data_IF_442451797753
#
_entry.id   IF_442451797753
#
_cell.length_a   1.000
_cell.length_b   1.000
_cell.length_c   1.000
_cell.angle_alpha   90.00
_cell.angle_beta   90.00
_cell.angle_gamma   90.00
#
_symmetry.space_group_name_H-M   'P 1'
#
loop_
_entity.id
_entity.type
_entity.pdbx_description
1 polymer ?
#
# COMPACT_ATOMS: atom_id res chain seq x y z
N UNK A 1 -2.41 -17.43 25.40
CA UNK A 1 -2.21 -16.08 24.72
C UNK A 1 -2.49 -14.49 25.17
N UNK A 2 -3.30 -14.55 25.90
CA UNK A 2 -3.59 -13.42 27.16
C UNK A 2 -2.67 -12.93 27.81
N UNK A 3 -1.86 -14.21 28.74
CA UNK A 3 -1.22 -14.30 29.52
C UNK A 3 0.50 -13.20 28.60
N UNK A 4 0.63 -13.86 27.59
CA UNK A 4 1.69 -13.54 27.08
C UNK A 4 1.63 -11.82 26.18
N UNK A 5 0.68 -11.83 25.92
CA UNK A 5 0.02 -10.20 25.50
C UNK A 5 0.79 -9.32 27.00
N UNK A 6 0.14 -9.74 28.44
CA UNK A 6 0.13 -8.59 29.17
C UNK A 6 1.30 -8.89 29.74
N UNK A 7 2.22 -9.61 29.30
CA UNK A 7 3.77 -9.55 29.97
C UNK A 7 4.86 -8.77 29.14
N UNK A 8 4.69 -9.21 27.84
CA UNK A 8 5.44 -7.69 26.84
C UNK A 8 4.54 -6.92 26.28
N UNK A 9 3.72 -6.70 26.20
CA UNK A 9 2.91 -5.18 26.18
C UNK A 9 2.13 -4.52 26.52
N UNK A 10 2.60 -3.86 27.69
CA UNK A 10 1.90 -2.71 28.38
C UNK A 10 0.75 -1.79 27.47
N UNK A 11 -0.09 -1.39 28.64
CA UNK A 11 -1.63 -0.92 27.30
C UNK A 11 -0.61 0.50 27.03
N UNK A 12 0.55 1.05 27.71
CA UNK A 12 0.96 2.23 26.81
C UNK A 12 1.49 1.95 25.73
N UNK A 13 2.34 0.80 25.34
CA UNK A 13 3.14 0.27 24.45
C UNK A 13 1.89 0.01 23.11
N UNK A 14 1.18 -0.13 23.51
CA UNK A 14 0.07 -0.96 22.80
C UNK A 14 -0.63 0.66 21.70
N UNK A 15 -1.04 1.63 22.80
CA UNK A 15 -1.39 3.14 22.50
C UNK A 15 -0.14 3.47 21.47
N UNK A 16 1.11 3.55 21.73
CA UNK A 16 2.10 3.99 21.14
C UNK A 16 2.58 3.34 19.53
N UNK A 17 1.55 2.37 19.51
CA UNK A 17 1.92 1.04 18.18
C UNK A 17 0.45 1.63 17.60
N UNK A 18 -0.55 1.86 18.10
CA UNK A 18 -2.11 1.72 17.50
C UNK A 18 -2.30 3.11 17.22
N UNK A 19 -1.73 3.60 17.57
CA UNK A 19 -2.24 5.70 17.06
C UNK A 19 -1.72 5.72 16.02
N UNK A 20 -0.15 6.17 16.07
CA UNK A 20 0.61 6.07 14.58
C UNK A 20 -0.46 5.32 13.59
N UNK A 21 -0.45 4.00 13.08
CA UNK A 21 -1.00 3.62 12.66
C UNK A 21 -2.70 3.97 11.82
N UNK A 22 -3.75 4.43 12.93
CA UNK A 22 -4.81 5.21 12.90
C UNK A 22 -4.15 6.25 11.88
N UNK A 23 -3.57 7.52 12.57
CA UNK A 23 -3.25 8.23 11.28
C UNK A 23 -2.78 8.24 9.99
N UNK A 24 -1.77 7.10 9.93
CA UNK A 24 -1.31 6.76 8.41
C UNK A 24 -2.51 6.07 7.68
N UNK A 25 -3.47 5.23 8.52
CA UNK A 25 -4.64 4.93 7.81
C UNK A 25 -5.86 6.60 7.16
N UNK A 26 -5.83 7.24 8.12
CA UNK A 26 -6.38 8.14 7.96
C UNK A 26 -5.70 9.72 6.38
N UNK A 27 -4.58 9.44 6.60
CA UNK A 27 -3.33 10.03 5.71
C UNK A 27 -3.73 8.95 4.11
N UNK A 28 -3.91 7.64 4.48
CA UNK A 28 -3.81 7.12 3.03
C UNK A 28 -5.76 7.39 2.45
N UNK A 29 -6.37 7.67 3.35
CA UNK A 29 -7.70 7.75 2.35
C UNK A 29 -7.76 9.54 1.76
N UNK A 30 -6.56 10.08 2.89
CA UNK A 30 -7.20 12.07 2.40
C UNK A 30 -5.94 12.41 1.75
N UNK A 31 -4.87 11.44 0.92
CA UNK A 31 -4.70 11.34 -0.40
C UNK A 31 -5.24 10.93 -1.63
N UNK A 32 -6.03 9.89 -1.50
CA UNK A 32 -6.70 9.63 -2.55
C UNK A 32 -8.35 10.88 -2.85
N UNK A 33 -8.44 11.22 -1.41
CA UNK A 33 -9.24 12.31 -1.41
C UNK A 33 -8.79 13.44 -2.15
N UNK A 34 -7.71 14.31 -2.14
CA UNK A 34 -6.99 15.23 -2.51
C UNK A 34 -6.96 15.22 -4.21
N UNK A 35 -5.80 13.76 -4.08
CA UNK A 35 -5.59 13.52 -5.81
C UNK A 35 -7.11 13.68 -6.57
N UNK A 36 -8.36 13.39 -5.71
CA UNK A 36 -9.53 13.04 -6.78
C UNK A 36 -9.96 14.35 -7.24
N UNK A 37 -10.00 15.63 -5.79
CA UNK A 37 -10.34 16.83 -5.46
C UNK A 37 -9.86 17.77 -6.83
N UNK A 38 -8.04 17.74 -6.67
CA UNK A 38 -7.36 18.12 -7.54
C UNK A 38 -7.53 18.13 -9.04
N UNK A 39 -7.44 16.84 -9.45
CA UNK A 39 -7.73 16.09 -10.82
C UNK A 39 -9.32 16.38 -11.17
N UNK A 40 -10.17 16.67 -10.33
CA UNK A 40 -11.22 16.84 -10.75
C UNK A 40 -11.48 18.85 -11.04
N UNK A 41 -10.56 19.44 -10.76
CA UNK A 41 -10.16 20.45 -11.54
C UNK A 41 -9.45 20.25 -13.07
N UNK A 42 -9.41 19.42 -13.57
CA UNK A 42 -9.02 19.60 -14.61
C UNK A 42 -10.18 18.71 -16.08
N UNK A 43 -11.42 18.40 -15.78
CA UNK A 43 -12.40 17.92 -16.41
C UNK A 43 -12.91 16.57 -15.47
N UNK A 44 -13.95 16.53 -16.38
CA UNK A 44 -14.72 15.22 -15.83
C UNK A 44 -14.25 14.07 -16.76
N UNK A 45 -13.93 14.12 -17.72
CA UNK A 45 -13.12 13.00 -18.79
C UNK A 45 -11.95 12.61 -18.29
N UNK A 46 -11.09 13.29 -17.25
CA UNK A 46 -9.65 13.23 -16.55
C UNK A 46 -10.34 12.63 -14.93
N UNK A 47 -11.66 12.96 -14.14
CA UNK A 47 -11.53 12.52 -13.31
C UNK A 47 -11.64 10.80 -13.59
N UNK A 48 -12.95 10.61 -14.26
CA UNK A 48 -13.10 9.31 -14.96
C UNK A 48 -11.68 8.65 -15.23
N UNK A 49 -10.97 8.88 -15.99
CA UNK A 49 -9.55 8.44 -16.74
C UNK A 49 -9.19 8.09 -15.24
N UNK A 50 -9.28 8.58 -14.37
CA UNK A 50 -8.16 8.46 -12.79
C UNK A 50 -8.86 7.44 -12.07
N UNK A 51 -10.29 7.44 -12.18
CA UNK A 51 -11.13 6.75 -11.28
C UNK A 51 -10.47 5.11 -11.54
N UNK A 52 -11.16 4.66 -13.26
CA UNK A 52 -10.81 3.83 -14.05
C UNK A 52 -9.44 3.24 -13.79
N UNK A 53 -8.72 3.42 -13.98
CA UNK A 53 -7.18 3.18 -13.31
C UNK A 53 -6.75 2.56 -11.98
N UNK A 54 -7.40 3.90 -11.09
CA UNK A 54 -7.83 3.69 -9.63
C UNK A 54 -8.41 2.10 -9.23
N UNK A 55 -8.96 1.47 -10.18
CA UNK A 55 -10.19 0.25 -9.50
C UNK A 55 -8.74 -0.91 -9.62
N UNK A 56 -7.83 -0.66 -11.16
CA UNK A 56 -6.37 -1.54 -11.09
C UNK A 56 -5.29 -1.47 -10.36
N UNK A 57 -5.39 -0.07 -9.35
CA UNK A 57 -4.23 0.39 -8.40
C UNK A 57 -4.41 -0.21 -6.88
N UNK A 58 -6.19 -0.06 -6.70
CA UNK A 58 -6.29 -0.89 -5.73
C UNK A 58 -6.10 -2.32 -5.38
N UNK A 59 -5.98 -2.86 -6.54
CA UNK A 59 -5.93 -4.49 -7.20
C UNK A 59 -4.48 -4.63 -6.52
N UNK A 60 -3.90 -4.10 -7.15
CA UNK A 60 -2.60 -4.14 -7.08
C UNK A 60 -1.66 -4.09 -5.48
N UNK A 61 -2.30 -2.70 -5.18
CA UNK A 61 -1.67 -2.70 -3.57
C UNK A 61 -2.22 -3.62 -2.71
N UNK A 62 -3.29 -3.76 -2.77
CA UNK A 62 -3.91 -5.03 -1.94
C UNK A 62 -2.63 -6.66 -2.04
N UNK A 63 -1.94 -6.74 -3.48
CA UNK A 63 -1.49 -7.80 -3.22
C UNK A 63 -0.25 -7.29 -3.07
N UNK A 64 0.40 -6.25 -2.92
CA UNK A 64 1.64 -5.98 -2.30
C UNK A 64 1.22 -6.03 -0.99
N UNK A 65 0.07 -5.61 -0.27
CA UNK A 65 0.09 -5.28 0.79
C UNK A 65 0.23 -6.74 1.92
N UNK A 66 -0.67 -7.83 1.03
CA UNK A 66 -0.63 -8.66 1.27
C UNK A 66 0.89 -9.55 1.43
N UNK A 67 1.29 -9.69 0.46
CA UNK A 67 2.73 -10.25 0.42
C UNK A 67 3.08 -9.59 1.56
N UNK A 68 3.78 -8.17 1.48
CA UNK A 68 3.89 -7.37 2.99
C UNK A 68 3.97 -7.61 4.34
N UNK A 69 2.35 -8.08 4.53
CA UNK A 69 1.74 -8.66 5.89
C UNK A 69 2.90 -10.14 6.01
N UNK A 70 2.66 -11.11 5.23
CA UNK A 70 2.90 -12.09 5.27
C UNK A 70 4.50 -12.36 5.48
N UNK A 71 5.09 -11.08 4.84
CA UNK A 71 6.71 -10.98 5.49
C UNK A 71 7.04 -10.94 6.65
N UNK A 72 6.09 -9.29 7.03
CA UNK A 72 6.13 -9.10 8.60
C UNK A 72 5.69 -9.87 9.76
N UNK A 73 4.46 -10.98 9.16
CA UNK A 73 4.29 -12.05 10.32
C UNK A 73 5.82 -12.44 10.46
N UNK A 74 6.16 -13.39 9.60
CA UNK A 74 7.37 -13.95 9.60
C UNK A 74 8.52 -13.78 10.17
N UNK A 75 8.72 -12.90 9.90
CA UNK A 75 10.09 -11.49 10.77
C UNK A 75 9.73 -10.91 12.25
N UNK A 76 8.27 -10.97 12.50
CA UNK A 76 7.67 -10.68 13.58
C UNK A 76 8.03 -11.90 14.89
N UNK A 77 7.33 -13.12 14.13
CA UNK A 77 7.89 -14.55 14.86
C UNK A 77 9.31 -14.67 15.22
N UNK A 78 10.21 -14.32 14.24
CA UNK A 78 11.52 -14.52 14.42
C UNK A 78 11.79 -13.60 15.56
N UNK A 79 11.64 -12.55 15.63
CA UNK A 79 11.78 -10.99 16.60
C UNK A 79 11.56 -11.51 17.51
N UNK A 80 10.12 -12.09 17.77
CA UNK A 80 9.60 -12.73 19.40
C UNK A 80 10.40 -13.82 19.95
N UNK A 81 11.33 -14.56 19.07
CA UNK A 81 11.93 -15.32 19.80
C UNK A 81 13.35 -15.13 19.96
N UNK A 82 13.68 -13.83 19.59
CA UNK A 82 15.18 -13.47 19.99
C UNK A 82 16.23 -13.60 18.67
N UNK A 83 15.36 -14.49 17.36
CA UNK A 83 16.36 -14.82 16.49
C UNK A 83 16.97 -13.92 15.36
N UNK A 84 17.52 -12.91 15.83
CA UNK A 84 18.22 -11.63 14.86
C UNK A 84 18.15 -12.14 13.42
N UNK A 85 19.24 -13.29 13.42
CA UNK A 85 19.69 -13.78 12.01
C UNK A 85 18.57 -13.91 11.03
N UNK A 86 17.58 -15.03 11.35
CA UNK A 86 16.44 -15.17 10.74
C UNK A 86 15.49 -13.97 10.23
N UNK A 87 15.13 -13.45 11.09
CA UNK A 87 14.53 -12.51 11.08
C UNK A 87 15.12 -11.00 10.03
N UNK A 88 16.50 -10.53 10.38
CA UNK A 88 16.97 -9.95 8.96
C UNK A 88 16.96 -11.18 7.89
N UNK A 89 17.15 -12.15 7.64
CA UNK A 89 16.70 -12.84 6.48
C UNK A 89 15.55 -12.81 6.01
N UNK A 90 14.02 -12.73 6.86
CA UNK A 90 12.81 -12.56 6.55
C UNK A 90 12.63 -11.63 6.30
N UNK A 91 13.40 -10.27 6.25
CA UNK A 91 13.48 -9.14 5.91
C UNK A 91 13.64 -8.85 4.42
N UNK A 92 15.14 -9.07 4.20
CA UNK A 92 15.78 -8.99 3.08
C UNK A 92 14.86 -9.72 1.94
N UNK A 93 14.51 -11.08 2.39
CA UNK A 93 13.52 -11.62 1.21
C UNK A 93 11.99 -11.49 0.98
N UNK A 94 11.75 -10.60 2.14
CA UNK A 94 10.53 -10.06 1.95
C UNK A 94 10.92 -8.85 0.83
N UNK A 95 11.82 -7.85 1.26
CA UNK A 95 12.04 -7.23 0.02
C UNK A 95 12.52 -7.33 -1.44
N UNK A 96 13.37 -8.27 -1.44
CA UNK A 96 13.25 -8.89 -2.79
C UNK A 96 11.87 -9.68 -3.37
N UNK A 97 11.40 -10.38 -2.27
CA UNK A 97 10.07 -10.58 -2.97
C UNK A 97 9.10 -10.14 -3.58
N UNK A 98 8.71 -8.92 -3.03
CA UNK A 98 7.90 -7.58 -3.33
C UNK A 98 8.65 -7.11 -3.96
N UNK A 99 9.86 -6.90 -4.13
CA UNK A 99 10.40 -5.83 -5.31
C UNK A 99 10.65 -6.39 -6.54
N UNK A 100 10.59 -7.65 -6.60
CA UNK A 100 10.85 -8.44 -7.73
C UNK A 100 9.05 -8.32 -8.02
N UNK A 101 8.28 -8.87 -7.08
CA UNK A 101 6.88 -9.09 -8.14
C UNK A 101 6.56 -7.73 -8.04
N UNK A 102 6.36 -6.52 -7.82
CA UNK A 102 6.47 -5.03 -8.02
C UNK A 102 6.81 -4.82 -9.39
N UNK A 103 7.85 -4.80 -9.75
CA UNK A 103 8.75 -5.01 -10.65
C UNK A 103 8.33 -5.13 -12.19
N UNK A 104 7.91 -7.03 -11.95
CA UNK A 104 7.40 -7.68 -12.76
C UNK A 104 5.60 -7.31 -13.10
N UNK A 105 5.20 -6.95 -12.15
CA UNK A 105 3.66 -6.49 -12.01
C UNK A 105 3.67 -4.83 -13.12
N UNK A 106 4.63 -4.43 -12.57
CA UNK A 106 4.53 -2.85 -13.01
C UNK A 106 5.54 -2.85 -14.57
N UNK A 107 6.46 -3.93 -15.16
CA UNK A 107 6.44 -4.07 -16.21
C UNK A 107 5.67 -4.74 -17.28
N UNK A 108 4.77 -5.14 -16.92
CA UNK A 108 3.31 -6.23 -17.13
C UNK A 108 2.17 -5.13 -17.55
N UNK A 109 2.56 -4.25 -16.39
CA UNK A 109 1.24 -3.17 -16.71
C UNK A 109 2.00 -1.89 -17.74
N UNK A 110 2.81 -1.79 -17.90
CA UNK A 110 3.41 -0.34 -18.81
C UNK A 110 3.81 -1.80 -20.61
N UNK A 111 4.13 -3.04 -20.56
CA UNK A 111 3.91 -3.87 -21.87
C UNK A 111 2.47 -3.72 -22.22
N UNK A 112 1.84 -3.73 -21.31
CA UNK A 112 -0.14 -4.34 -21.36
C UNK A 112 -0.49 -2.90 -21.56
N UNK A 113 -0.47 -1.92 -21.52
CA UNK A 113 -1.01 -0.32 -21.06
C UNK A 113 -2.22 -0.51 -21.73
N UNK A 114 -2.31 -0.21 -22.96
CA UNK A 114 -3.23 -0.52 -23.93
C UNK A 114 -3.91 -1.44 -24.35
N UNK A 115 -3.57 -2.79 -24.13
CA UNK A 115 -4.47 -3.45 -23.72
C UNK A 115 -5.25 -4.16 -22.74
N UNK A 116 -4.85 -4.28 -21.59
CA UNK A 116 -5.39 -4.09 -20.27
C UNK A 116 -6.52 -2.93 -20.46
N UNK A 117 -6.09 -1.67 -20.49
CA UNK A 117 -7.53 -0.42 -20.48
C UNK A 117 -8.40 -0.93 -21.57
N UNK A 118 -8.64 -1.28 -22.63
CA UNK A 118 -9.11 -1.44 -23.71
C UNK A 118 -9.92 -2.95 -23.62
N UNK A 119 -9.35 -3.61 -23.15
CA UNK A 119 -9.94 -5.37 -22.45
C UNK A 119 -11.22 -4.80 -21.64
N UNK A 120 -10.96 -3.56 -20.37
CA UNK A 120 -11.47 -3.52 -19.61
C UNK A 120 -12.52 -2.84 -19.59
N UNK A 121 -12.26 -1.62 -20.35
CA UNK A 121 -13.09 -0.59 -20.23
C UNK A 121 -12.73 0.14 -21.59
N UNK A 122 -12.93 -0.64 -22.69
CA UNK A 122 -12.90 -0.26 -24.14
C UNK A 122 -14.15 0.61 -24.81
N UNK A 123 -15.06 0.59 -23.74
CA UNK A 123 -16.57 0.98 -23.91
C UNK A 123 -16.91 2.63 -23.32
N UNK A 124 -15.74 3.17 -22.73
CA UNK A 124 -15.57 4.48 -22.69
C UNK A 124 -15.03 5.23 -23.61
N UNK A 125 -15.46 6.37 -23.13
CA UNK A 125 -15.20 7.70 -24.30
C UNK A 125 -13.70 7.95 -24.57
N UNK A 126 -13.54 8.67 -25.59
CA UNK A 126 -11.66 8.48 -26.28
C UNK A 126 -10.99 9.27 -25.56
N UNK A 127 -11.58 10.53 -24.58
CA UNK A 127 -11.08 11.06 -23.87
C UNK A 127 -10.36 10.84 -22.46
N UNK A 128 -11.71 9.84 -21.98
CA UNK A 128 -11.19 9.36 -20.55
C UNK A 128 -10.27 8.46 -20.74
N UNK A 129 -10.42 7.31 -21.86
CA UNK A 129 -9.00 6.51 -22.24
C UNK A 129 -7.77 7.70 -22.73
N UNK A 130 -7.64 8.21 -23.39
CA UNK A 130 -6.60 8.93 -23.60
C UNK A 130 -5.54 9.57 -21.80
N UNK A 131 -6.83 9.90 -21.09
CA UNK A 131 -6.52 10.26 -19.74
C UNK A 131 -6.14 9.00 -18.94
N UNK A 132 -6.70 8.17 -19.10
CA UNK A 132 -6.41 6.56 -18.14
C UNK A 132 -5.11 6.08 -18.95
N UNK A 133 -4.71 6.04 -20.33
CA UNK A 133 -3.85 5.38 -20.63
C UNK A 133 -2.14 6.14 -19.94
N UNK A 134 -2.42 7.65 -19.96
CA UNK A 134 -1.61 8.73 -19.31
C UNK A 134 -1.54 8.18 -17.63
N UNK A 135 -2.35 8.11 -17.04
CA UNK A 135 -2.04 8.14 -15.39
C UNK A 135 -1.56 6.59 -14.98
N UNK A 136 -2.43 5.72 -16.19
CA UNK A 136 -1.73 4.01 -16.09
C UNK A 136 -0.53 3.92 -16.33
N UNK A 137 0.29 4.67 -17.27
CA UNK A 137 1.72 4.90 -17.53
C UNK A 137 2.77 4.96 -16.12
N UNK A 138 2.50 6.28 -15.58
CA UNK A 138 2.83 6.51 -14.74
C UNK A 138 3.00 5.81 -13.36
N UNK A 139 1.68 5.70 -13.24
CA UNK A 139 1.12 4.75 -12.06
C UNK A 139 2.00 2.94 -11.98
N UNK A 140 2.36 2.73 -13.41
CA UNK A 140 2.84 1.48 -13.63
C UNK A 140 4.26 1.50 -13.43
N UNK A 141 4.89 2.55 -13.49
CA UNK A 141 6.68 2.79 -13.00
C UNK A 141 6.79 3.33 -11.74
N UNK A 142 5.58 3.52 -11.08
CA UNK A 142 5.48 3.95 -9.82
C UNK A 142 5.16 2.49 -8.64
N UNK A 143 5.08 1.33 -9.43
CA UNK A 143 4.97 -0.11 -8.81
C UNK A 143 5.92 -0.83 -8.02
N UNK A 144 7.49 -0.70 -8.33
CA UNK A 144 8.42 -1.23 -7.31
C UNK A 144 8.63 -0.28 -6.43
N UNK A 145 8.78 0.91 -6.54
CA UNK A 145 8.70 2.33 -5.29
C UNK A 145 7.85 1.69 -4.29
N UNK A 146 6.57 1.45 -4.90
CA UNK A 146 4.87 1.35 -4.30
C UNK A 146 5.47 0.16 -3.30
N UNK A 147 5.76 -1.06 -3.73
CA UNK A 147 6.16 -2.30 -3.11
C UNK A 147 6.89 -2.52 -2.01
N UNK A 148 8.13 -1.72 -2.49
CA UNK A 148 9.25 -1.26 -1.25
C UNK A 148 8.83 -0.70 -0.44
N UNK A 149 8.00 0.52 -0.63
CA UNK A 149 7.60 1.34 0.60
C UNK A 149 6.71 0.30 1.40
N UNK A 150 5.82 -0.71 0.77
CA UNK A 150 4.56 -1.53 1.88
C UNK A 150 5.67 -2.45 2.36
N UNK A 151 6.43 -3.21 1.63
CA UNK A 151 7.30 -4.10 2.33
C UNK A 151 8.38 -3.44 3.87
N UNK A 152 9.04 -2.07 3.46
CA UNK A 152 9.79 -1.99 4.23
C UNK A 152 8.84 -1.13 5.58
N UNK A 153 7.43 -0.67 5.42
CA UNK A 153 6.53 0.14 6.28
C UNK A 153 5.66 -1.66 7.46
N UNK A 154 6.01 -2.11 6.48
CA UNK A 154 5.31 -3.30 7.25
C UNK A 154 6.43 -4.25 7.99
N UNK A 155 7.69 -3.95 7.69
CA UNK A 155 8.99 -3.97 8.43
C UNK A 155 9.39 -3.38 9.81
N UNK A 156 9.08 -2.10 9.60
CA UNK A 156 8.93 -0.77 10.76
C UNK A 156 7.87 -1.66 11.45
N UNK A 157 6.96 -1.77 11.19
CA UNK A 157 5.41 -2.29 12.05
C UNK A 157 6.38 -3.38 12.55
N UNK A 158 6.20 -4.54 12.00
CA UNK A 158 7.21 -5.85 12.69
C UNK A 158 7.60 -5.62 13.92
N UNK A 159 8.48 -4.39 13.71
CA UNK A 159 9.84 -4.19 15.19
C UNK A 159 9.13 -3.45 16.04
N UNK A 160 7.59 -2.99 16.13
CA UNK A 160 7.16 -2.36 17.00
C UNK A 160 7.12 -0.75 16.68
N UNK A 161 7.56 -0.35 15.52
CA UNK A 161 8.13 0.99 15.24
C UNK A 161 7.27 1.84 14.40
N UNK A 162 5.84 1.70 14.37
CA UNK A 162 4.47 2.17 13.49
C UNK A 162 5.08 3.90 13.59
N UNK A 163 6.01 4.89 14.87
CA UNK A 163 6.43 5.60 14.07
C UNK A 163 7.14 6.77 12.95
N UNK A 164 8.10 5.24 12.22
CA UNK A 164 8.70 5.28 11.32
C UNK A 164 7.93 5.55 10.00
N UNK A 165 6.85 4.25 9.90
CA UNK A 165 5.46 4.12 8.77
C UNK A 165 5.30 5.69 8.40
N UNK A 166 4.84 6.29 9.76
CA UNK A 166 3.65 7.29 9.92
C UNK A 166 4.55 8.30 9.26
N UNK A 167 5.63 8.75 9.84
CA UNK A 167 6.01 10.15 9.30
C UNK A 167 6.90 10.15 8.14
N UNK A 168 7.13 8.49 7.80
CA UNK A 168 6.91 8.46 5.94
C UNK A 168 6.11 9.05 5.43
N UNK A 169 4.51 8.02 5.94
CA UNK A 169 3.60 8.92 5.12
C UNK A 169 2.83 10.28 5.25
N UNK A 170 3.34 10.75 6.23
CA UNK A 170 2.96 12.31 6.46
C UNK A 170 3.89 12.79 5.09
N UNK A 171 5.51 12.99 5.02
CA UNK A 171 6.14 13.37 4.50
C UNK A 171 5.94 13.34 3.07
N UNK A 172 5.57 11.59 2.15
CA UNK A 172 4.98 11.06 1.25
C UNK A 172 3.70 12.18 0.65
N UNK A 173 2.74 12.13 1.87
CA UNK A 173 1.26 12.89 1.45
C UNK A 173 2.13 14.08 1.36
N UNK A 174 2.60 15.33 2.40
CA UNK A 174 3.08 16.97 1.90
C UNK A 174 3.60 16.68 0.60
N UNK A 175 4.30 15.82 0.06
CA UNK A 175 5.09 15.92 -1.45
C UNK A 175 4.46 15.75 -2.21
N UNK A 176 3.22 14.70 -2.53
CA UNK A 176 2.15 14.33 -3.63
C UNK A 176 1.34 15.80 -3.49
N UNK A 177 1.36 16.51 -2.55
CA UNK A 177 -0.12 17.23 -2.13
C UNK A 177 1.19 18.51 -3.30
N UNK A 178 1.89 19.06 -3.06
CA UNK A 178 2.52 19.86 -3.11
C UNK A 178 2.93 19.73 -4.56
N UNK A 179 3.25 18.48 -5.25
CA UNK A 179 3.75 18.32 -6.23
C UNK A 179 2.37 18.27 -7.14
N UNK A 180 0.93 17.35 -6.90
CA UNK A 180 -0.06 18.38 -7.73
C UNK A 180 -0.39 19.76 -8.11
N UNK A 181 -0.10 20.14 -6.62
CA UNK A 181 -0.60 21.71 -6.87
C UNK A 181 0.57 22.10 -7.97
N UNK A 182 1.78 21.86 -7.36
CA UNK A 182 2.67 22.72 -8.76
C UNK A 182 2.85 22.26 -10.22
N UNK A 183 2.28 20.81 -10.64
CA UNK A 183 2.49 19.75 -12.22
C UNK A 183 1.06 20.21 -12.14
N UNK A 184 -0.44 20.34 -11.94
CA UNK A 184 -1.37 20.44 -12.32
C UNK A 184 -1.65 21.94 -12.34
N UNK A 185 -1.67 22.70 -11.50
CA UNK A 185 -1.87 24.09 -11.72
C UNK A 185 -0.87 25.42 -12.23
N UNK A 186 0.61 24.65 -11.92
CA UNK A 186 1.36 25.47 -12.39
C UNK A 186 2.04 25.15 -13.69
N UNK A 187 2.46 24.09 -13.65
CA UNK A 187 2.86 23.75 -15.10
C UNK A 187 1.43 23.03 -16.00
N UNK A 188 0.22 22.97 -15.77
CA UNK A 188 -0.87 22.61 -16.93
C UNK A 188 -0.24 21.25 -17.30
N UNK A 189 0.08 20.44 -16.19
CA UNK A 189 0.19 18.59 -16.65
C UNK A 189 -0.99 18.32 -16.85
N UNK A 190 -2.26 18.52 -16.38
CA UNK A 190 -3.37 17.72 -16.40
C UNK A 190 -3.21 16.71 -15.45
N UNK A 191 -3.97 15.57 -15.81
CA UNK A 191 -3.65 14.02 -14.95
C UNK A 191 -2.29 13.75 -15.08
N UNK A 192 -1.23 13.87 -16.25
CA UNK A 192 -0.01 13.59 -15.88
C UNK A 192 1.01 14.28 -14.81
N UNK A 193 0.41 15.41 -14.11
CA UNK A 193 0.57 15.85 -13.07
C UNK A 193 0.75 15.68 -11.65
N UNK A 194 -0.90 14.96 -11.34
CA UNK A 194 -0.80 14.13 -10.76
C UNK A 194 -0.50 12.93 -10.51
N UNK A 195 -0.29 12.05 -11.77
CA UNK A 195 0.79 10.96 -11.82
C UNK A 195 2.04 10.86 -11.58
N UNK A 196 2.79 12.00 -12.12
CA UNK A 196 4.19 12.47 -11.88
C UNK A 196 4.64 12.57 -10.14
N UNK A 197 3.76 13.47 -9.89
CA UNK A 197 3.66 13.81 -8.17
C UNK A 197 3.73 12.20 -7.19
N UNK A 198 2.94 11.60 -7.77
CA UNK A 198 2.47 9.77 -6.85
C UNK A 198 3.94 9.33 -6.98
N UNK A 199 4.47 9.23 -8.48
CA UNK A 199 5.57 8.64 -8.93
C UNK A 199 6.66 9.40 -7.76
N UNK A 200 6.77 10.59 -7.82
CA UNK A 200 7.87 11.07 -7.07
C UNK A 200 7.51 10.76 -5.55
N UNK A 201 5.98 10.96 -4.88
CA UNK A 201 5.85 10.77 -3.22
C UNK A 201 6.31 9.08 -2.95
N UNK A 202 6.15 8.58 -3.93
CA UNK A 202 6.43 6.71 -3.94
C UNK A 202 7.96 6.10 -3.68
N UNK A 203 8.41 7.23 -5.03
CA UNK A 203 10.14 7.12 -4.82
C UNK A 203 10.66 7.49 -3.34
N UNK A 204 10.06 8.59 -3.21
CA UNK A 204 10.56 9.31 -1.88
C UNK A 204 10.64 8.21 -0.94
N UNK A 205 9.33 7.64 -0.68
CA UNK A 205 8.85 6.79 0.41
C UNK A 205 10.03 5.39 0.56
N UNK A 206 10.04 4.97 -0.65
CA UNK A 206 10.97 3.92 -0.77
C UNK A 206 12.51 3.68 -0.30
N UNK A 207 12.70 5.14 -0.77
CA UNK A 207 14.23 5.47 -0.66
C UNK A 207 14.20 5.57 0.85
N UNK A 208 13.70 6.16 1.42
CA UNK A 208 13.62 6.53 3.29
C UNK A 208 13.39 5.22 3.64
N UNK A 209 12.46 4.53 3.40
CA UNK A 209 12.04 2.99 3.88
C UNK A 209 13.39 2.12 4.07
N UNK A 210 14.34 2.05 2.64
CA UNK A 210 15.34 1.26 2.39
C UNK A 210 16.61 1.88 2.63
N UNK A 211 16.91 3.56 2.97
CA UNK A 211 17.64 4.28 4.05
C UNK A 211 17.65 4.28 5.17
N UNK A 212 16.50 4.03 6.15
CA UNK A 212 16.76 3.65 7.67
C UNK A 212 16.50 2.34 7.35
N UNK A 213 16.31 1.19 6.99
CA UNK A 213 16.24 0.21 7.08
C UNK A 213 18.31 -0.36 6.99
N UNK A 214 19.07 0.12 6.50
CA UNK A 214 20.19 0.13 5.58
C UNK A 214 20.85 1.11 7.23
N UNK A 215 20.33 2.31 7.92
CA UNK A 215 21.23 3.46 8.74
C UNK A 215 21.18 2.47 9.68
N UNK A 216 22.66 3.00 10.48
CA UNK A 216 22.69 2.26 11.88
C UNK A 216 21.92 2.21 12.98
N UNK A 217 21.61 1.36 13.93
CA UNK A 217 20.17 0.67 14.70
C UNK A 217 19.89 1.55 15.90
N UNK A 218 18.85 2.70 15.28
CA UNK A 218 18.73 3.23 16.98
C UNK A 218 17.98 2.44 17.69
N UNK A 219 18.12 2.26 19.06
CA UNK A 219 17.76 1.31 19.94
C UNK A 219 16.83 0.75 19.84
N UNK A 220 15.90 0.79 19.01
CA UNK A 220 14.36 0.70 18.87
C UNK A 220 14.33 -0.79 17.73
N UNK A 221 15.24 -0.74 17.09
CA UNK A 221 15.53 -1.35 15.81
C UNK A 221 16.49 -2.16 15.53
N UNK A 222 15.44 -3.62 15.82
CA UNK A 222 16.04 -4.57 15.63
C UNK A 222 16.44 -5.42 14.63
N UNK A 223 15.99 -4.88 13.27
CA UNK A 223 16.09 -5.18 12.10
C UNK A 223 17.02 -4.70 11.10
N UNK A 224 18.57 -4.80 10.99
CA UNK A 224 19.27 -4.42 10.20
C UNK A 224 19.79 -5.16 8.77
N UNK A 225 19.91 -4.35 7.53
CA UNK A 225 20.03 -4.77 6.07
C UNK A 225 21.64 -4.45 5.97
N UNK A 226 22.70 -5.20 7.20
CA UNK A 226 24.16 -4.88 7.30
C UNK A 226 24.76 -4.97 6.05
N UNK A 227 24.33 -5.64 5.10
CA UNK A 227 24.74 -6.13 3.24
C UNK A 227 23.70 -6.27 2.76
N UNK A 228 24.36 -5.18 1.33
CA UNK A 228 23.43 -5.29 0.05
C UNK A 228 23.61 -6.97 -0.62
N UNK A 229 23.92 -7.68 -0.18
CA UNK A 229 24.11 -9.04 -0.38
C UNK A 229 22.52 -9.32 -0.31
N UNK A 230 21.94 -8.36 -1.11
CA UNK A 230 19.97 -8.79 -1.14
C UNK A 230 19.35 -9.96 -1.75
N UNK A 231 20.59 -10.00 -2.86
CA UNK A 231 20.40 -11.43 -4.18
C UNK A 231 20.62 -12.67 -4.02
N UNK A 232 20.30 -13.02 -2.17
CA UNK A 232 20.86 -14.13 -2.22
C UNK A 232 19.71 -15.01 -1.64
N UNK A 233 18.79 -15.64 -2.75
CA UNK A 233 18.25 -16.18 -2.39
C UNK A 233 17.77 -17.51 -2.03
N UNK A 234 16.58 -17.37 -0.80
CA UNK A 234 16.35 -18.42 -0.01
C UNK A 234 15.39 -18.69 -0.18
N UNK A 235 14.51 -20.34 -0.92
CA UNK A 235 13.68 -20.19 -1.20
C UNK A 235 12.59 -20.79 -0.03
N UNK A 236 13.31 -21.69 1.15
CA UNK A 236 13.38 -21.66 1.98
C UNK A 236 12.14 -21.28 2.69
N UNK A 237 12.83 -19.35 2.98
CA UNK A 237 12.26 -18.51 3.59
C UNK A 237 10.85 -17.76 2.65
N UNK A 238 11.03 -17.75 1.33
CA UNK A 238 10.17 -16.82 0.79
C UNK A 238 8.88 -17.81 0.05
N UNK A 239 9.13 -19.72 0.73
CA UNK A 239 8.00 -20.20 0.78
C UNK A 239 7.20 -20.12 2.10
N UNK A 240 7.44 -19.67 3.09
CA UNK A 240 6.96 -19.63 4.20
C UNK A 240 6.77 -18.08 4.24
N UNK A 241 7.19 -16.91 3.66
CA UNK A 241 6.31 -15.71 3.38
C UNK A 241 5.36 -15.77 2.78
N UNK A 242 5.15 -16.66 1.56
CA UNK A 242 4.32 -16.96 0.37
C UNK A 242 2.94 -17.69 1.27
N UNK A 243 3.30 -18.72 1.98
CA UNK A 243 2.23 -19.53 2.73
C UNK A 243 1.43 -18.73 3.59
N UNK A 244 1.50 -17.54 4.26
CA UNK A 244 0.98 -16.49 4.42
C UNK A 244 0.30 -15.37 3.98
N UNK A 245 1.19 -14.89 3.03
CA UNK A 245 0.85 -13.90 2.46
C UNK A 245 -0.41 -13.75 1.10
N UNK A 246 0.01 -15.23 0.43
CA UNK A 246 -0.96 -15.64 -0.44
C UNK A 246 -2.49 -16.27 -0.06
N UNK A 247 -2.48 -16.65 1.15
CA UNK A 247 -3.66 -17.21 1.77
C UNK A 247 -4.46 -15.65 1.92
N UNK A 248 -3.43 -14.38 2.52
CA UNK A 248 -4.12 -13.60 2.81
C UNK A 248 -4.31 -12.30 1.72
N UNK A 249 -3.90 -12.78 0.55
CA UNK A 249 -3.97 -11.90 -0.24
C UNK A 249 -5.41 -12.19 -1.16
N UNK A 250 -5.21 -13.72 -1.24
CA UNK A 250 -6.76 -14.22 -2.03
C UNK A 250 -8.03 -13.80 -0.90
N UNK A 251 -8.19 -13.89 0.33
CA UNK A 251 -8.75 -13.80 0.91
C UNK A 251 -9.04 -12.14 1.02
N UNK A 252 -8.49 -11.20 0.57
CA UNK A 252 -8.92 -9.34 0.66
C UNK A 252 -9.00 -9.73 -0.78
N UNK A 253 -8.44 -10.64 -1.55
CA UNK A 253 -8.81 -10.42 -3.71
C UNK A 253 -10.22 -10.65 -3.61
N UNK A 254 -10.95 -12.24 -2.57
CA UNK A 254 -12.42 -12.52 -2.63
C UNK A 254 -13.41 -11.61 -2.16
N UNK A 255 -12.65 -10.68 -1.14
CA UNK A 255 -13.51 -9.31 -0.44
C UNK A 255 -14.03 -8.23 -1.85
N UNK A 256 -12.49 -7.87 -2.16
CA UNK A 256 -12.88 -6.71 -3.61
C UNK A 256 -14.01 -8.06 -4.91
N UNK A 257 -13.36 -8.91 -4.55
CA UNK A 257 -14.94 -9.16 -5.73
C UNK A 257 -16.61 -9.68 -5.32
N UNK A 258 -16.59 -9.78 -3.93
CA UNK A 258 -17.67 -9.88 -3.53
C UNK A 258 -18.19 -8.24 -3.07
N UNK A 259 -17.60 -7.39 -3.00
CA UNK A 259 -17.83 -5.55 -3.45
C UNK A 259 -18.36 -5.44 -4.85
N UNK A 260 -17.41 -5.90 -5.76
CA UNK A 260 -17.59 -5.51 -7.41
C UNK A 260 -18.76 -6.45 -7.60
N UNK A 261 -19.62 -7.35 -7.20
CA UNK A 261 -20.53 -7.90 -7.30
C UNK A 261 -22.22 -7.69 -6.54
N UNK A 262 -21.67 -6.41 -5.50
CA UNK A 262 -22.69 -6.04 -4.96
C UNK A 262 -23.15 -4.65 -5.80
N UNK A 263 -21.66 -4.03 -6.08
CA UNK A 263 -21.52 -2.98 -6.93
C UNK A 263 -22.60 -2.79 -8.27
N UNK A 264 -22.32 -4.18 -8.58
CA UNK A 264 -22.98 -4.79 -9.98
C UNK A 264 -24.85 -4.18 -9.82
N UNK A 265 -25.10 -5.34 -8.66
CA UNK A 265 -26.35 -5.41 -8.30
C UNK A 265 -26.61 -4.26 -8.20
N UNK A 266 -26.37 -3.28 -7.27
CA UNK A 266 -27.12 -2.46 -6.88
C UNK A 266 -26.76 -0.90 -8.58
N UNK A 267 -26.34 -1.24 -8.95
CA UNK A 267 -26.51 -0.47 -10.16
C UNK A 267 -27.65 -1.42 -11.29
N UNK A 268 -28.51 -1.94 -10.88
CA UNK A 268 -29.13 -2.64 -11.83
C UNK A 268 -31.12 -1.66 -11.63
N UNK A 269 -30.67 -1.45 -9.79
CA UNK A 269 -31.58 -0.09 -9.04
C UNK A 269 -31.41 1.27 -9.49
N UNK A 270 -30.64 1.98 -10.60
CA UNK A 270 -30.75 2.87 -11.00
C UNK A 270 -29.65 4.08 -10.71
N UNK A 271 -29.50 5.11 -11.29
CA UNK A 271 -28.14 5.95 -10.93
C UNK A 271 -28.70 6.52 -9.81
N UNK A 272 -29.50 6.53 -8.91
CA UNK A 272 -29.71 7.05 -7.55
C UNK A 272 -29.51 6.11 -6.54
N UNK A 273 -29.75 4.64 -6.60
CA UNK A 273 -29.49 3.92 -5.84
C UNK A 273 -27.72 3.71 -6.08
N UNK A 274 -27.55 3.93 -7.46
CA UNK A 274 -25.65 3.39 -7.32
C UNK A 274 -25.21 5.10 -6.74
N UNK A 275 -25.79 6.45 -6.30
CA UNK A 275 -25.35 7.50 -5.09
C UNK A 275 -25.51 7.14 -4.53
N UNK A 276 -26.73 6.69 -3.91
CA UNK A 276 -26.68 6.78 -2.43
C UNK A 276 -25.79 5.79 -1.82
N UNK A 277 -25.60 4.28 -2.37
CA UNK A 277 -24.09 3.18 -1.74
C UNK A 277 -23.19 3.83 -2.04
N UNK A 278 -22.51 4.56 -3.39
CA UNK A 278 -21.44 5.21 -2.94
C UNK A 278 -21.41 6.40 -1.46
N UNK A 279 -22.27 7.22 -1.57
CA UNK A 279 -21.98 7.79 -0.16
C UNK A 279 -22.45 7.20 1.15
N UNK A 280 -22.73 6.16 1.36
CA UNK A 280 -23.53 5.54 2.17
C UNK A 280 -21.67 4.33 2.53
N UNK A 281 -20.94 4.03 1.85
CA UNK A 281 -19.83 3.65 1.14
C UNK A 281 -18.76 4.74 2.03
N UNK A 282 -18.63 5.71 1.50
CA UNK A 282 -18.09 6.56 2.02
C UNK A 282 -18.02 7.09 3.45
N UNK A 283 -19.27 6.95 4.30
CA UNK A 283 -19.31 7.22 5.57
C UNK A 283 -18.95 5.53 5.94
N UNK A 284 -19.41 4.54 5.50
CA UNK A 284 -18.64 3.22 6.36
C UNK A 284 -17.12 3.06 6.27
N UNK A 285 -16.38 3.84 5.16
CA UNK A 285 -15.02 3.73 5.45
C UNK A 285 -14.40 4.31 6.51
N UNK A 286 -14.99 5.48 6.98
CA UNK A 286 -14.52 5.56 8.52
C UNK A 286 -14.24 4.92 9.74
N UNK A 287 -15.41 4.40 10.26
CA UNK A 287 -15.35 3.42 10.88
C UNK A 287 -14.14 2.22 11.01
N UNK A 288 -13.77 1.86 9.62
CA UNK A 288 -12.91 1.02 9.40
C UNK A 288 -11.52 1.76 9.42
N UNK A 289 -10.90 2.79 9.43
CA UNK A 289 -9.48 3.15 9.83
C UNK A 289 -8.96 2.49 10.82
N UNK A 290 -9.70 2.49 12.47
CA UNK A 290 -9.37 2.34 13.38
C UNK A 290 -9.27 0.88 13.63
N UNK A 291 -10.60 -0.35 12.65
CA UNK A 291 -10.28 -1.91 12.92
C UNK A 291 -9.15 -2.40 12.31
N UNK A 292 -8.93 -1.61 10.47
CA UNK A 292 -7.80 -1.74 9.75
C UNK A 292 -6.59 -1.14 10.45
N UNK A 293 -6.13 -0.32 11.47
CA UNK A 293 -5.51 0.08 11.92
C UNK A 293 -4.73 -1.20 13.38
N UNK A 294 -5.62 -1.29 14.14
CA UNK A 294 -5.76 -2.03 14.89
C UNK A 294 -5.35 -3.98 14.92
N UNK A 295 -5.70 -4.05 13.18
CA UNK A 295 -5.17 -5.26 12.04
C UNK A 295 -3.98 -5.48 12.34
N UNK A 296 -3.21 -4.51 11.87
CA UNK A 296 -2.31 -4.29 11.67
C UNK A 296 -1.13 -3.95 12.40
N UNK A 297 -1.71 -3.76 13.97
CA UNK A 297 -1.00 -3.63 14.90
C UNK A 297 -0.87 -5.31 16.06
N UNK A 298 -2.04 -5.98 15.59
CA UNK A 298 -2.24 -7.51 15.70
C UNK A 298 -0.84 -8.13 15.32
N UNK A 299 -0.58 -8.00 14.04
CA UNK A 299 0.33 -8.51 13.13
C UNK A 299 1.48 -8.73 14.00
N UNK A 300 2.09 -7.49 14.74
CA UNK A 300 3.06 -7.13 15.41
C UNK A 300 3.09 -8.24 16.84
N UNK A 301 1.68 -7.53 17.34
CA UNK A 301 1.91 -8.12 18.81
C UNK A 301 1.29 -9.50 19.18
N UNK A 302 0.93 -10.26 18.12
CA UNK A 302 0.68 -11.48 18.21
C UNK A 302 1.77 -12.38 17.50
N UNK A 303 2.44 -11.80 16.42
CA UNK A 303 3.79 -11.91 15.52
C UNK A 303 4.68 -12.40 16.88
N UNK A 304 4.86 -10.89 18.01
CA UNK A 304 6.69 -11.52 18.76
C UNK A 304 5.75 -12.31 20.04
N UNK A 305 4.76 -12.85 20.02
CA UNK A 305 3.81 -13.50 20.84
C UNK A 305 4.68 -14.82 20.52
N UNK A 306 4.31 -15.45 19.48
CA UNK A 306 4.78 -16.80 18.99
C UNK A 306 6.08 -17.24 19.10
#
# INVERSE_FOLDING_TARGET
WGRCIVMMFSTRDLKRLIWPLVVEQLLAVTIGMMDTMMVAGCGEAAVSGVSLVDSINVLLINIFSALATGGAIVASQYLGRNDLKNANLAARQLLLAVGILSTVLGALALAGNHGILNLMFGTADEDVMQNSYTYFFWSALSYPFLGIYNGGAALFRAMGNSKVSMRTSILMNVVNISGNAILIYGANLGVAGAAIATLVSRILGAVIMVYLLHSKPHVEDKIHLQSLNIFQWNWSMIKKILNIGVPNGLENGMFQVGKVLVQGLVSTFGTAAIAANAAAGSVCSLPQIPSTAIGLAMVTVIGQCV
#
